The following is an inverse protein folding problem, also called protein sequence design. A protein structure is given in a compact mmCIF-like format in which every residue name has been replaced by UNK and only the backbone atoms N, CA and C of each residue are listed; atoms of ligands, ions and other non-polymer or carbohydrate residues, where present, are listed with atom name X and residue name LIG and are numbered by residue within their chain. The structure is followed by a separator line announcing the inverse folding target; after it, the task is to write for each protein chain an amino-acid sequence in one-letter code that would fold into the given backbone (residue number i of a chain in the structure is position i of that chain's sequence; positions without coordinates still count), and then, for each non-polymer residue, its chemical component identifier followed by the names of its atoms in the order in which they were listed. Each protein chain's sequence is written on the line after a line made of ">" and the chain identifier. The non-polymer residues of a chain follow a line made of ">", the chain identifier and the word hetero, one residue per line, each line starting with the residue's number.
data_IF_783131981845
#
_entry.id   IF_783131981845
#
_cell.length_a   1.000
_cell.length_b   1.000
_cell.length_c   1.000
_cell.angle_alpha   90.00
_cell.angle_beta   90.00
_cell.angle_gamma   90.00
#
_symmetry.space_group_name_H-M   'P 1'
#
loop_
_entity.id
_entity.type
_entity.pdbx_description
1 polymer ?
#
# COMPACT_ATOMS: atom_id res chain seq x y z
N UNK A 1 -53.10 -49.75 19.27
CA UNK A 1 -53.00 -49.30 17.67
C UNK A 1 -51.28 -48.24 18.06
N UNK A 2 -50.78 -48.38 17.23
CA UNK A 2 -48.83 -47.69 17.16
C UNK A 2 -48.38 -47.05 18.45
N UNK A 3 -47.24 -48.24 18.81
CA UNK A 3 -45.76 -47.85 18.63
C UNK A 3 -45.34 -46.60 19.49
N UNK A 4 -44.46 -46.48 20.88
CA UNK A 4 -43.52 -47.45 21.15
C UNK A 4 -42.21 -47.51 20.18
N UNK A 5 -41.40 -46.64 20.53
CA UNK A 5 -39.61 -46.78 20.84
C UNK A 5 -39.05 -45.40 21.35
N UNK A 6 -38.69 -45.45 22.53
CA UNK A 6 -37.28 -44.15 22.21
C UNK A 6 -36.49 -44.72 22.98
N UNK A 7 -35.45 -45.55 22.74
CA UNK A 7 -33.80 -46.08 23.03
C UNK A 7 -32.96 -44.84 23.07
N UNK A 8 -32.38 -44.65 24.09
CA UNK A 8 -31.22 -45.00 24.42
C UNK A 8 -30.04 -44.83 23.39
N UNK A 9 -29.19 -43.73 24.11
CA UNK A 9 -27.77 -43.74 23.34
C UNK A 9 -27.11 -42.83 24.23
N UNK A 10 -26.71 -42.38 25.14
CA UNK A 10 -25.53 -43.00 25.60
C UNK A 10 -23.99 -42.68 24.57
N UNK A 11 -23.39 -41.71 24.85
CA UNK A 11 -22.02 -41.17 23.96
C UNK A 11 -21.50 -39.73 24.86
N UNK A 12 -20.46 -40.80 25.85
CA UNK A 12 -19.42 -40.48 25.94
C UNK A 12 -18.46 -38.94 26.32
N UNK A 13 -18.39 -38.94 27.52
CA UNK A 13 -17.05 -37.90 27.64
C UNK A 13 -16.27 -38.39 27.48
N UNK A 14 -15.24 -37.81 26.01
CA UNK A 14 -13.82 -37.85 26.12
C UNK A 14 -13.20 -36.59 27.02
N UNK A 15 -12.55 -37.63 27.94
CA UNK A 15 -11.94 -36.73 28.74
C UNK A 15 -10.07 -36.50 27.80
N UNK A 16 -9.71 -35.69 27.18
CA UNK A 16 -8.51 -35.40 26.71
C UNK A 16 -7.31 -35.01 27.68
N UNK A 17 -6.53 -35.96 28.40
CA UNK A 17 -5.85 -35.75 29.12
C UNK A 17 -4.76 -34.70 28.97
N UNK A 18 -4.68 -33.73 29.82
CA UNK A 18 -3.75 -33.04 29.82
C UNK A 18 -2.00 -33.74 30.20
N UNK A 19 -0.89 -34.06 28.78
CA UNK A 19 0.08 -34.26 28.48
C UNK A 19 1.26 -32.90 29.01
N UNK A 20 0.99 -32.82 30.65
CA UNK A 20 2.30 -31.84 30.91
C UNK A 20 3.92 -32.68 30.21
N UNK A 21 4.00 -31.98 29.23
CA UNK A 21 5.69 -31.83 28.76
C UNK A 21 6.29 -31.38 29.53
N UNK A 22 7.14 -31.78 30.48
CA UNK A 22 8.20 -30.77 30.95
C UNK A 22 9.17 -30.43 29.59
N UNK A 23 9.62 -29.15 29.60
CA UNK A 23 11.12 -28.75 28.72
C UNK A 23 11.95 -29.26 29.69
N UNK A 24 13.05 -29.98 28.94
CA UNK A 24 14.35 -30.51 28.99
C UNK A 24 15.31 -29.18 29.19
N UNK A 25 16.04 -28.68 30.06
CA UNK A 25 16.78 -28.13 30.24
C UNK A 25 18.03 -28.55 29.10
N UNK A 26 17.88 -27.89 28.26
CA UNK A 26 19.57 -27.79 28.04
C UNK A 26 20.27 -27.03 28.16
N UNK A 27 21.32 -27.14 29.04
CA UNK A 27 22.74 -26.60 29.22
C UNK A 27 23.42 -26.65 28.34
N UNK A 28 23.92 -25.02 27.61
CA UNK A 28 24.83 -24.59 26.72
C UNK A 28 25.73 -23.65 27.49
N UNK A 29 27.03 -23.90 27.25
CA UNK A 29 27.89 -23.50 28.25
C UNK A 29 28.13 -21.63 27.65
N UNK A 30 28.70 -20.72 28.57
CA UNK A 30 28.74 -19.68 28.57
C UNK A 30 29.69 -19.10 27.44
N UNK A 31 29.50 -18.54 26.33
CA UNK A 31 30.77 -17.83 25.16
C UNK A 31 30.72 -16.52 26.29
N UNK A 32 32.28 -16.25 26.16
CA UNK A 32 32.86 -15.35 27.09
C UNK A 32 33.02 -13.89 25.84
N UNK A 33 31.78 -13.28 25.90
CA UNK A 33 32.24 -12.11 25.14
C UNK A 33 32.79 -11.01 25.84
N UNK A 34 34.11 -10.39 25.59
CA UNK A 34 34.94 -9.55 26.09
C UNK A 34 34.24 -8.42 25.54
N UNK A 35 34.18 -7.63 26.50
CA UNK A 35 32.94 -6.37 26.07
C UNK A 35 34.26 -5.24 26.14
N UNK A 36 35.10 -4.89 25.11
CA UNK A 36 36.21 -3.50 25.65
C UNK A 36 35.39 -2.45 25.79
N UNK A 37 35.42 -1.81 26.99
CA UNK A 37 34.80 -0.79 27.35
C UNK A 37 35.62 0.47 26.57
N UNK A 38 35.38 1.35 25.84
CA UNK A 38 35.97 2.89 25.37
C UNK A 38 34.92 4.07 26.25
N UNK A 39 35.49 4.33 27.24
CA UNK A 39 34.93 5.72 27.85
C UNK A 39 34.84 7.03 27.04
N UNK A 40 34.23 7.43 27.22
CA UNK A 40 33.62 9.01 26.71
C UNK A 40 32.09 9.96 27.59
N UNK A 41 33.41 10.42 28.56
CA UNK A 41 32.52 11.32 29.00
C UNK A 41 31.91 12.51 28.49
N UNK A 42 30.43 12.77 29.33
CA UNK A 42 29.34 13.52 28.90
C UNK A 42 29.67 15.08 28.47
N UNK A 43 29.10 16.16 27.67
CA UNK A 43 28.71 17.31 27.63
C UNK A 43 27.56 17.75 27.51
N UNK A 44 26.79 18.07 28.91
CA UNK A 44 25.78 19.07 29.00
C UNK A 44 25.62 20.58 28.09
N UNK A 45 24.69 20.50 27.48
CA UNK A 45 24.41 21.65 26.96
C UNK A 45 22.93 21.92 27.41
N UNK A 46 22.33 22.34 28.14
CA UNK A 46 21.02 23.19 28.76
C UNK A 46 20.26 24.19 28.14
N UNK A 47 20.04 24.47 26.75
CA UNK A 47 19.17 25.94 26.36
C UNK A 47 17.86 25.39 26.61
N UNK A 48 17.35 26.17 27.89
CA UNK A 48 15.94 26.69 28.32
C UNK A 48 15.07 27.07 27.08
N UNK A 49 14.06 27.20 26.47
CA UNK A 49 12.69 27.43 26.06
C UNK A 49 11.51 27.50 26.50
N UNK A 50 11.29 28.33 27.24
CA UNK A 50 9.49 28.82 27.56
C UNK A 50 9.23 29.06 26.09
N UNK A 51 8.18 28.37 26.01
CA UNK A 51 7.10 28.91 25.14
C UNK A 51 5.84 28.56 26.05
N UNK A 52 5.26 29.64 26.58
CA UNK A 52 3.67 30.17 26.45
C UNK A 52 2.57 29.42 25.82
N UNK A 53 1.87 28.90 25.44
CA UNK A 53 0.83 28.86 24.84
C UNK A 53 -0.31 28.65 25.34
N UNK A 54 -1.00 29.14 25.84
CA UNK A 54 -2.87 29.54 26.36
C UNK A 54 -3.58 29.42 25.26
N UNK A 55 -4.50 28.13 25.46
CA UNK A 55 -5.49 27.12 24.79
C UNK A 55 -5.96 28.68 23.78
N UNK A 56 -6.11 28.09 22.29
CA UNK A 56 -7.91 28.37 22.28
C UNK A 56 -8.43 27.03 21.07
N UNK A 57 -9.92 26.64 21.40
CA UNK A 57 -10.54 25.84 20.82
C UNK A 57 -10.62 25.66 19.24
N UNK A 58 -10.31 24.69 18.77
CA UNK A 58 -10.21 24.48 17.03
C UNK A 58 -11.16 23.11 16.66
N UNK A 59 -11.88 23.21 15.80
CA UNK A 59 -12.89 22.67 15.42
C UNK A 59 -12.38 21.32 14.90
N UNK A 60 -13.39 20.47 14.56
CA UNK A 60 -12.55 19.05 14.21
C UNK A 60 -12.25 18.71 12.82
N UNK A 61 -11.13 19.01 13.01
CA UNK A 61 -10.68 18.50 11.50
C UNK A 61 -10.51 17.04 11.18
N UNK A 62 -11.15 17.32 9.90
CA UNK A 62 -11.19 15.95 9.17
C UNK A 62 -9.64 15.61 8.79
N UNK A 63 -9.43 14.60 9.24
CA UNK A 63 -7.27 14.17 8.42
C UNK A 63 -7.60 13.47 7.28
N UNK A 64 -7.59 14.13 6.72
CA UNK A 64 -7.26 14.06 5.42
C UNK A 64 -6.05 13.08 5.58
N UNK A 65 -6.32 11.68 5.37
CA UNK A 65 -5.02 10.92 6.05
C UNK A 65 -3.97 11.02 4.92
N UNK A 66 -2.68 11.47 4.89
CA UNK A 66 -2.06 11.78 3.71
C UNK A 66 -0.44 10.49 3.72
N UNK A 67 -1.04 9.52 2.81
CA UNK A 67 0.15 8.54 2.80
C UNK A 67 1.54 8.97 2.61
N UNK A 68 2.41 8.96 3.90
CA UNK A 68 3.65 9.51 4.29
C UNK A 68 4.57 9.00 3.06
N UNK A 69 5.44 9.40 2.37
CA UNK A 69 6.45 8.62 1.23
C UNK A 69 7.22 8.42 2.19
N UNK A 70 8.06 6.97 2.02
CA UNK A 70 8.75 6.51 3.06
C UNK A 70 10.28 6.59 1.85
N UNK A 71 11.05 7.57 2.64
CA UNK A 71 12.30 8.26 2.09
C UNK A 71 13.52 6.64 2.29
N UNK A 72 13.49 5.80 3.01
CA UNK A 72 14.32 4.90 2.97
C UNK A 72 13.37 3.60 3.67
N UNK A 73 14.10 2.64 3.12
CA UNK A 73 13.16 1.07 3.04
C UNK A 73 14.08 0.88 4.81
N UNK A 74 12.90 0.38 5.79
CA UNK A 74 13.41 0.03 7.09
C UNK A 74 13.72 -1.20 7.29
N UNK A 75 15.15 -0.84 7.95
CA UNK A 75 15.81 -2.54 8.63
C UNK A 75 14.50 -3.31 8.94
N UNK A 76 14.81 -4.66 9.07
CA UNK A 76 14.32 -6.16 9.79
C UNK A 76 13.70 -5.61 11.23
N UNK A 77 14.42 -5.04 12.02
CA UNK A 77 14.24 -4.27 13.23
C UNK A 77 13.12 -3.23 13.14
N UNK A 78 13.19 -2.50 11.90
CA UNK A 78 12.44 -1.23 11.88
C UNK A 78 10.72 -1.83 11.17
N UNK A 79 11.20 -3.04 10.81
CA UNK A 79 9.70 -3.66 10.09
C UNK A 79 9.39 -4.65 10.87
N UNK A 80 9.75 -4.66 12.16
CA UNK A 80 9.24 -5.44 13.11
C UNK A 80 8.91 -4.66 14.15
N UNK A 81 9.12 -3.12 14.95
CA UNK A 81 8.59 -2.61 15.11
C UNK A 81 7.52 -1.80 14.73
N UNK A 82 7.06 -2.18 13.46
CA UNK A 82 6.34 -1.30 12.94
C UNK A 82 4.95 -2.39 12.73
N UNK A 83 5.12 -3.16 12.36
CA UNK A 83 4.08 -4.42 12.51
C UNK A 83 3.71 -4.57 14.01
N UNK A 84 4.65 -4.06 15.71
CA UNK A 84 3.37 -4.03 16.26
C UNK A 84 2.76 -2.69 16.65
N UNK A 85 3.22 -1.62 15.89
CA UNK A 85 2.51 -0.53 16.10
C UNK A 85 1.37 -0.18 15.69
N UNK A 86 1.18 -0.94 14.36
CA UNK A 86 -0.06 -1.74 13.68
C UNK A 86 -0.67 -2.16 14.52
N UNK A 87 -0.30 -3.24 14.93
CA UNK A 87 -1.40 -4.28 15.33
C UNK A 87 -1.99 -3.48 16.63
N UNK A 88 -1.05 -2.78 17.80
CA UNK A 88 -1.58 -2.26 18.57
C UNK A 88 -2.76 -0.92 18.29
N UNK A 89 -2.23 -0.06 17.00
CA UNK A 89 -3.06 0.81 16.55
C UNK A 89 -4.51 0.27 15.87
N UNK A 90 -4.72 -1.02 15.84
CA UNK A 90 -5.64 -1.55 14.82
C UNK A 90 -6.33 -2.68 16.40
N UNK A 91 -6.16 -3.20 17.43
CA UNK A 91 -6.52 -3.69 18.48
C UNK A 91 -7.64 -2.27 19.31
N UNK A 92 -6.53 -1.08 19.57
CA UNK A 92 -7.31 0.42 19.97
C UNK A 92 -8.24 1.25 18.89
N UNK A 93 -8.29 0.59 17.98
CA UNK A 93 -9.35 1.17 16.92
C UNK A 93 -10.90 0.23 16.92
N UNK A 94 -11.78 1.04 17.97
CA UNK A 94 -12.77 -0.02 17.83
C UNK A 94 -14.20 0.48 16.78
N UNK A 95 -14.19 1.64 16.27
CA UNK A 95 -15.41 2.27 15.08
C UNK A 95 -14.40 1.31 13.61
N UNK A 96 -14.94 -0.22 13.08
CA UNK A 96 -15.34 -0.39 11.94
C UNK A 96 -14.61 0.56 10.83
N UNK A 97 -15.13 1.60 10.23
CA UNK A 97 -15.15 2.79 9.26
C UNK A 97 -13.43 3.50 8.96
N UNK A 98 -12.87 3.67 10.88
CA UNK A 98 -11.81 4.44 11.26
C UNK A 98 -10.80 3.47 11.27
N UNK A 99 -11.19 1.69 11.17
CA UNK A 99 -10.29 0.73 11.14
C UNK A 99 -9.87 0.37 10.18
N UNK A 100 -10.82 0.22 9.21
CA UNK A 100 -10.61 0.03 7.74
C UNK A 100 -9.73 1.21 6.86
N UNK A 101 -9.57 1.96 7.17
CA UNK A 101 -9.05 3.67 6.53
C UNK A 101 -7.80 3.30 7.27
N UNK A 102 -7.53 2.38 8.66
CA UNK A 102 -6.29 2.43 9.03
C UNK A 102 -5.62 1.49 8.13
N UNK A 103 -6.17 0.23 8.05
CA UNK A 103 -5.69 -1.37 7.36
C UNK A 103 -5.48 -0.77 5.92
N UNK A 104 -6.22 0.42 5.23
CA UNK A 104 -6.33 0.67 4.19
C UNK A 104 -4.64 1.34 3.75
N UNK A 105 -4.39 2.39 4.95
CA UNK A 105 -3.49 3.31 4.95
C UNK A 105 -2.21 2.53 5.15
N UNK A 106 -1.83 1.10 5.69
CA UNK A 106 -1.00 -0.18 5.80
C UNK A 106 -1.30 -0.30 4.71
N UNK A 107 -2.30 -1.07 3.79
CA UNK A 107 -2.22 -1.91 2.60
C UNK A 107 -0.91 -0.25 1.89
N UNK A 108 -1.55 0.37 1.57
CA UNK A 108 -1.12 1.53 0.67
C UNK A 108 0.59 1.87 0.84
N UNK A 109 0.85 1.93 2.54
CA UNK A 109 2.32 2.35 2.44
C UNK A 109 3.43 0.26 2.60
N UNK A 110 2.39 -0.60 2.40
CA UNK A 110 3.19 -1.95 2.28
C UNK A 110 3.57 -1.81 0.48
N UNK A 111 2.66 -1.70 0.15
CA UNK A 111 2.69 -1.54 -1.17
C UNK A 111 3.74 -0.65 -1.89
N UNK A 112 3.81 0.67 -1.53
CA UNK A 112 5.03 1.73 -1.85
C UNK A 112 6.15 1.18 -1.32
N UNK A 113 6.50 0.43 -0.12
CA UNK A 113 7.57 -0.44 0.34
C UNK A 113 7.73 -1.13 -0.52
N UNK A 114 6.90 -2.52 -1.09
CA UNK A 114 7.49 -3.40 -1.96
C UNK A 114 7.60 -2.99 -3.32
N UNK A 115 7.12 -1.77 -4.05
CA UNK A 115 7.58 -0.34 -4.95
C UNK A 115 8.76 -0.45 -4.90
N UNK A 116 9.39 0.38 -4.03
CA UNK A 116 10.41 1.05 -3.58
C UNK A 116 12.17 -0.14 -3.39
N UNK A 117 11.37 -1.48 -2.55
CA UNK A 117 12.34 -2.15 -2.27
C UNK A 117 12.71 -3.51 -3.77
N UNK A 118 11.32 -2.96 -4.97
CA UNK A 118 11.54 -3.91 -6.24
C UNK A 118 12.05 -3.26 -7.26
N UNK A 119 12.16 -1.45 -6.79
CA UNK A 119 12.99 -0.47 -7.72
C UNK A 119 14.33 -0.97 -7.46
N UNK A 120 14.95 -0.96 -6.04
CA UNK A 120 16.25 -1.38 -5.87
C UNK A 120 16.78 -2.74 -5.86
N UNK A 121 16.06 -3.73 -6.24
CA UNK A 121 16.25 -4.93 -5.76
C UNK A 121 17.81 -5.56 -7.46
N UNK A 122 16.85 -4.93 -8.23
CA UNK A 122 17.62 -5.44 -9.25
C UNK A 122 17.91 -6.50 -9.26
N UNK A 123 18.90 -7.55 -9.66
CA UNK A 123 18.76 -8.94 -9.47
C UNK A 123 18.84 -9.56 -7.89
N UNK A 124 18.60 -8.63 -7.07
CA UNK A 124 18.90 -9.34 -5.28
C UNK A 124 17.61 -9.73 -5.06
N UNK A 125 17.86 -11.71 -5.42
CA UNK A 125 16.69 -12.08 -4.99
C UNK A 125 16.16 -12.18 -3.64
N UNK A 126 17.12 -11.81 -2.64
CA UNK A 126 16.76 -11.30 -1.21
C UNK A 126 15.80 -10.23 -0.98
N UNK A 127 16.10 -8.93 -1.88
CA UNK A 127 15.07 -8.33 -1.79
C UNK A 127 13.67 -8.19 -2.75
N UNK A 128 13.96 -9.11 -3.66
CA UNK A 128 12.07 -9.13 -4.77
C UNK A 128 11.20 -10.09 -3.83
N UNK A 129 12.34 -10.90 -3.06
CA UNK A 129 11.29 -11.61 -1.90
C UNK A 129 10.60 -11.01 -1.41
N UNK A 130 11.27 -10.07 -0.19
CA UNK A 130 11.06 -9.22 0.40
C UNK A 130 10.10 -7.84 -0.06
N UNK A 131 10.16 -7.33 -1.11
CA UNK A 131 9.22 -6.86 -2.04
C UNK A 131 7.98 -7.30 -1.99
N UNK A 132 8.02 -9.60 -2.70
CA UNK A 132 6.48 -9.59 -2.38
C UNK A 132 5.93 -9.98 -1.04
N UNK A 133 7.04 -10.56 -0.25
CA UNK A 133 6.29 -10.26 1.20
C UNK A 133 5.42 -8.74 1.84
N UNK A 134 6.19 -7.83 1.36
CA UNK A 134 5.18 -6.87 1.63
C UNK A 134 4.03 -6.60 0.99
N UNK A 135 3.74 -6.81 -0.64
CA UNK A 135 2.85 -7.51 -1.11
C UNK A 135 1.74 -8.12 -0.53
N UNK A 136 2.30 -8.93 -0.52
CA UNK A 136 1.26 -9.84 0.56
C UNK A 136 0.69 -9.29 2.15
N UNK A 137 1.68 -8.82 2.57
CA UNK A 137 0.85 -8.04 3.71
C UNK A 137 0.30 -6.82 3.68
N UNK A 138 0.24 -6.21 1.82
CA UNK A 138 -0.63 -5.79 1.44
C UNK A 138 -2.34 -6.10 1.30
N UNK A 139 -1.89 -7.33 1.00
CA UNK A 139 -3.36 -8.14 0.31
C UNK A 139 -4.12 -8.55 1.63
N UNK A 140 -3.35 -9.12 2.59
CA UNK A 140 -4.13 -9.22 4.40
C UNK A 140 -4.80 -7.90 4.26
N UNK A 141 -4.33 -7.13 4.27
CA UNK A 141 -4.85 -5.46 4.58
C UNK A 141 -5.92 -5.65 4.01
N UNK A 142 -6.32 -6.17 2.84
CA UNK A 142 -7.46 -5.74 1.96
C UNK A 142 -8.51 -6.64 1.79
N UNK A 143 -7.62 -7.78 2.64
CA UNK A 143 -8.57 -8.87 2.31
C UNK A 143 -9.59 -8.57 4.14
N UNK A 144 -8.96 -8.11 5.13
CA UNK A 144 -9.37 -7.44 5.95
C UNK A 144 -10.52 -6.77 6.16
N UNK A 145 -10.18 -5.72 5.03
CA UNK A 145 -11.36 -4.43 4.44
C UNK A 145 -12.28 -5.38 3.73
N UNK A 146 -12.36 -5.69 2.71
CA UNK A 146 -13.22 -6.35 2.33
C UNK A 146 -14.28 -7.79 3.31
N UNK A 147 -13.58 -8.06 4.21
CA UNK A 147 -14.30 -8.70 5.46
C UNK A 147 -15.32 -7.91 6.15
N UNK A 148 -15.03 -6.63 6.20
CA UNK A 148 -15.83 -5.70 6.99
C UNK A 148 -16.18 -4.43 5.91
N UNK A 149 -16.51 -4.97 4.90
CA UNK A 149 -17.56 -4.56 3.62
C UNK A 149 -18.84 -3.83 4.10
N UNK A 150 -19.65 -4.96 4.69
CA UNK A 150 -20.91 -4.71 4.58
C UNK A 150 -21.08 -3.92 6.31
N UNK A 151 -20.36 -3.97 7.28
CA UNK A 151 -20.23 -3.23 8.19
C UNK A 151 -19.74 -1.61 8.08
N UNK A 152 -19.12 -1.24 6.78
CA UNK A 152 -18.98 0.26 6.42
C UNK A 152 -20.28 0.03 5.54
N UNK A 153 -20.33 -0.13 4.74
CA UNK A 153 -21.25 0.33 3.55
C UNK A 153 -22.68 0.60 4.35
N UNK A 154 -23.54 -0.37 5.65
CA UNK A 154 -24.51 0.19 6.41
C UNK A 154 -24.29 1.51 6.76
N UNK A 155 -23.47 2.27 7.09
CA UNK A 155 -23.22 3.14 7.33
C UNK A 155 -23.02 4.16 6.49
N UNK A 156 -23.72 5.34 5.70
CA UNK A 156 -23.85 6.12 4.65
C UNK A 156 -22.80 7.38 5.45
N UNK A 157 -21.39 6.78 5.36
CA UNK A 157 -20.46 7.84 5.54
C UNK A 157 -19.52 8.02 4.26
N UNK A 158 -18.99 9.69 3.91
CA UNK A 158 -18.52 9.63 3.19
C UNK A 158 -16.82 9.58 3.20
N UNK A 159 -16.29 8.94 4.31
CA UNK A 159 -15.09 8.10 4.81
C UNK A 159 -15.51 6.51 4.10
N UNK A 160 -16.25 6.09 4.33
CA UNK A 160 -16.45 4.46 3.51
C UNK A 160 -16.23 4.81 2.19
N UNK A 161 -17.00 5.50 1.85
CA UNK A 161 -17.33 5.85 0.18
C UNK A 161 -15.76 6.11 -0.38
N UNK A 162 -14.89 6.91 0.18
CA UNK A 162 -13.63 7.22 0.11
C UNK A 162 -12.65 5.44 -0.22
N UNK A 163 -12.70 4.98 1.09
CA UNK A 163 -12.03 3.67 1.57
C UNK A 163 -12.25 2.76 0.00
N UNK A 164 -13.86 2.76 -0.29
CA UNK A 164 -13.81 2.13 -1.81
C UNK A 164 -13.02 2.17 -3.06
N UNK A 165 -12.90 3.76 -3.17
CA UNK A 165 -12.83 3.86 -4.29
C UNK A 165 -10.62 3.91 -4.22
N UNK A 166 -10.24 4.28 -3.15
CA UNK A 166 -9.01 3.96 -3.17
C UNK A 166 -8.47 2.19 -3.00
N UNK A 167 -9.64 1.62 -2.18
CA UNK A 167 -9.25 0.32 -3.04
C UNK A 167 -9.30 -0.10 -4.39
N UNK A 168 -10.24 0.17 -5.34
CA UNK A 168 -9.98 0.22 -6.04
C UNK A 168 -8.88 0.86 -7.18
N UNK A 169 -8.05 1.64 -6.91
CA UNK A 169 -6.87 2.46 -7.01
C UNK A 169 -5.86 1.71 -6.62
N UNK A 170 -6.05 0.93 -5.23
CA UNK A 170 -4.96 0.09 -4.52
C UNK A 170 -4.55 -0.88 -5.90
N UNK A 171 -5.76 -1.63 -6.20
CA UNK A 171 -5.53 -3.07 -7.29
C UNK A 171 -4.97 -2.39 -8.44
N UNK A 172 -5.25 -1.49 -8.82
CA UNK A 172 -4.49 -1.35 -10.09
C UNK A 172 -3.02 -0.60 -9.76
N UNK A 173 -2.88 -0.14 -8.87
CA UNK A 173 -1.09 0.03 -8.20
C UNK A 173 -0.54 -1.29 -8.46
N UNK A 174 -1.50 -2.07 -7.79
CA UNK A 174 -0.84 -3.67 -7.03
C UNK A 174 -0.44 -4.27 -8.54
N UNK A 175 -1.51 -4.38 -9.56
CA UNK A 175 -0.92 -4.95 -10.90
C UNK A 175 -0.25 -4.17 -11.28
N UNK A 176 0.08 -2.93 -11.59
CA UNK A 176 1.33 -2.31 -11.76
C UNK A 176 2.69 -2.99 -11.56
N UNK A 177 2.87 -3.08 -10.34
CA UNK A 177 3.98 -3.24 -9.56
C UNK A 177 4.01 -4.42 -9.49
N UNK A 178 2.39 -5.84 -9.60
CA UNK A 178 2.89 -7.09 -10.20
C UNK A 178 3.85 -6.43 -11.41
N UNK A 179 3.49 -6.16 -12.61
CA UNK A 179 4.09 -6.14 -13.91
C UNK A 179 5.83 -5.58 -13.88
N UNK A 180 5.53 -4.19 -13.21
CA UNK A 180 7.37 -3.87 -12.82
C UNK A 180 8.51 -4.92 -12.28
N UNK A 181 7.63 -5.77 -10.93
CA UNK A 181 8.37 -6.99 -10.46
C UNK A 181 8.35 -8.31 -11.44
N UNK A 182 7.61 -8.92 -12.23
CA UNK A 182 7.39 -9.54 -13.22
C UNK A 182 8.88 -8.79 -14.50
N UNK A 183 8.55 -8.15 -14.83
CA UNK A 183 9.62 -7.29 -15.44
C UNK A 183 10.87 -7.87 -15.54
N UNK A 184 11.31 -8.28 -13.87
CA UNK A 184 12.49 -8.84 -13.61
C UNK A 184 12.63 -9.96 -12.87
N UNK A 185 11.52 -10.47 -12.68
CA UNK A 185 12.04 -11.71 -11.95
C UNK A 185 12.54 -12.61 -12.98
N UNK A 186 13.14 -13.83 -12.20
CA UNK A 186 13.64 -15.31 -13.12
C UNK A 186 12.10 -16.30 -13.45
N UNK A 187 12.03 -16.86 -14.28
CA UNK A 187 11.01 -17.44 -14.71
C UNK A 187 10.68 -18.62 -13.51
N UNK A 188 11.15 -18.93 -12.50
CA UNK A 188 11.14 -19.99 -11.58
C UNK A 188 9.84 -19.28 -10.66
N UNK A 189 10.39 -17.89 -9.80
CA UNK A 189 9.52 -17.10 -9.22
C UNK A 189 8.34 -15.94 -10.27
N UNK A 190 8.01 -16.51 -10.93
CA UNK A 190 7.04 -16.01 -11.72
C UNK A 190 5.50 -16.77 -11.48
N UNK A 191 5.54 -18.18 -11.24
CA UNK A 191 4.75 -18.77 -10.82
C UNK A 191 3.93 -18.48 -9.61
N UNK A 192 4.68 -18.16 -8.70
CA UNK A 192 3.88 -17.08 -7.15
C UNK A 192 3.16 -16.54 -7.41
N UNK A 193 3.95 -15.71 -8.08
CA UNK A 193 3.86 -13.66 -8.93
C UNK A 193 2.35 -14.30 -9.20
N UNK A 194 2.35 -15.12 -10.10
CA UNK A 194 1.15 -15.19 -11.25
C UNK A 194 0.08 -15.81 -10.00
N UNK A 195 -0.08 -16.49 -9.36
CA UNK A 195 -1.02 -17.35 -8.33
C UNK A 195 -1.31 -15.79 -7.29
N UNK A 196 -0.49 -15.36 -6.95
CA UNK A 196 -0.96 -14.01 -6.15
C UNK A 196 -1.52 -12.83 -6.96
N UNK A 197 -1.10 -12.93 -8.24
CA UNK A 197 -1.77 -11.99 -9.44
C UNK A 197 -3.09 -12.38 -9.38
N UNK A 198 -3.81 -13.85 -9.71
CA UNK A 198 -4.72 -14.19 -9.94
C UNK A 198 -5.66 -13.86 -8.88
N UNK A 199 -5.05 -14.65 -7.53
CA UNK A 199 -5.67 -14.24 -5.99
C UNK A 199 -6.07 -12.76 -5.72
N UNK A 200 -4.94 -11.92 -6.16
CA UNK A 200 -5.19 -10.18 -5.85
C UNK A 200 -6.58 -9.67 -6.24
N UNK A 201 -6.81 -10.31 -7.85
CA UNK A 201 -7.77 -10.10 -9.00
C UNK A 201 -8.88 -10.52 -8.77
N UNK A 202 -9.32 -11.81 -8.09
CA UNK A 202 -10.21 -12.41 -7.70
C UNK A 202 -10.63 -11.71 -6.02
N UNK A 203 -10.04 -11.39 -5.34
CA UNK A 203 -10.53 -10.53 -4.11
C UNK A 203 -10.81 -9.36 -4.42
N UNK A 204 -10.18 -8.48 -5.20
CA UNK A 204 -10.49 -6.94 -5.95
C UNK A 204 -12.37 -7.70 -6.79
N UNK A 205 -11.98 -8.56 -7.32
CA UNK A 205 -13.54 -8.98 -7.97
C UNK A 205 -14.27 -8.76 -6.65
N UNK A 206 -14.34 -9.00 -6.14
CA UNK A 206 -15.57 -9.59 -4.94
C UNK A 206 -15.37 -8.40 -3.92
N UNK A 207 -14.76 -7.59 -4.16
CA UNK A 207 -14.57 -6.16 -2.94
C UNK A 207 -15.71 -5.34 -4.06
N UNK A 208 -15.24 -5.24 -5.35
CA UNK A 208 -15.99 -4.36 -6.71
C UNK A 208 -17.65 -4.89 -6.66
N UNK A 209 -17.91 -6.08 -6.62
CA UNK A 209 -19.21 -6.56 -6.97
C UNK A 209 -20.29 -6.48 -5.64
N UNK A 210 -19.52 -5.89 -4.48
CA UNK A 210 -20.24 -4.94 -3.46
C UNK A 210 -20.81 -3.32 -3.89
N UNK A 211 -20.31 -2.94 -5.01
CA UNK A 211 -20.63 -1.81 -5.69
C UNK A 211 -22.11 -1.53 -5.89
N UNK A 212 -23.10 -2.43 -5.65
CA UNK A 212 -24.59 -2.39 -6.39
C UNK A 212 -25.08 -2.25 -5.23
N UNK A 213 -24.34 -0.96 -3.90
CA UNK A 213 -25.04 -0.76 -2.93
C UNK A 213 -25.95 0.35 -3.42
N UNK A 214 -26.85 0.64 -2.65
CA UNK A 214 -27.73 2.16 -2.97
C UNK A 214 -26.93 3.25 -2.44
N UNK A 215 -26.29 2.69 -1.42
CA UNK A 215 -25.63 3.40 -0.33
C UNK A 215 -24.43 4.46 -0.82
N UNK A 216 -23.79 4.06 -1.89
CA UNK A 216 -23.18 4.62 -2.79
C UNK A 216 -23.05 5.78 -3.58
N UNK A 217 -22.54 6.43 -3.68
CA UNK A 217 -22.84 7.82 -4.56
C UNK A 217 -22.21 7.58 -5.63
N UNK A 218 -22.87 8.38 -7.05
CA UNK A 218 -22.94 8.11 -8.41
C UNK A 218 -21.63 7.91 -8.74
N UNK A 219 -20.77 9.19 -8.50
CA UNK A 219 -19.37 9.75 -8.91
C UNK A 219 -18.47 8.08 -8.62
N UNK A 220 -18.92 7.67 -6.74
CA UNK A 220 -17.66 6.64 -6.59
C UNK A 220 -18.29 5.33 -7.15
N UNK A 221 -19.50 5.02 -7.54
CA UNK A 221 -20.19 4.07 -8.39
C UNK A 221 -19.35 3.82 -10.23
N UNK A 222 -19.34 4.97 -10.63
CA UNK A 222 -19.10 4.77 -11.66
C UNK A 222 -17.23 4.84 -11.99
N UNK A 223 -16.70 5.46 -11.09
CA UNK A 223 -14.99 5.13 -11.05
C UNK A 223 -14.86 3.95 -11.03
N UNK A 224 -15.49 2.71 -9.68
CA UNK A 224 -15.79 1.57 -9.48
C UNK A 224 -15.77 0.93 -10.34
N UNK A 225 -17.11 0.97 -11.42
CA UNK A 225 -17.62 0.19 -12.50
C UNK A 225 -15.88 0.23 -13.57
N UNK A 226 -16.19 1.78 -13.43
CA UNK A 226 -14.51 1.15 -14.70
C UNK A 226 -13.62 0.71 -13.96
N UNK A 227 -13.18 0.85 -13.03
CA UNK A 227 -11.82 0.08 -12.59
C UNK A 227 -12.66 -1.77 -11.93
N UNK A 228 -13.76 -1.85 -12.21
CA UNK A 228 -14.01 -3.55 -12.00
C UNK A 228 -14.22 -3.92 -13.81
N UNK A 229 -14.81 -3.30 -14.48
CA UNK A 229 -14.51 -3.27 -15.78
C UNK A 229 -12.66 -3.63 -16.22
N UNK A 230 -12.42 -2.94 -15.54
CA UNK A 230 -10.44 -3.36 -16.17
C UNK A 230 -10.32 -4.59 -15.37
N UNK A 231 -10.35 -4.75 -14.32
CA UNK A 231 -10.01 -5.93 -13.81
C UNK A 231 -10.68 -7.29 -14.03
N UNK A 232 -12.25 -6.99 -14.04
CA UNK A 232 -12.92 -8.08 -14.99
C UNK A 232 -11.84 -8.96 -16.45
N UNK A 233 -11.51 -7.68 -17.19
CA UNK A 233 -10.85 -7.97 -18.68
C UNK A 233 -9.89 -8.27 -18.11
N UNK A 234 -8.58 -8.02 -17.19
CA UNK A 234 -7.78 -8.40 -16.77
C UNK A 234 -7.41 -9.80 -16.03
N UNK A 235 -8.96 -10.24 -15.24
CA UNK A 235 -8.80 -11.43 -15.10
C UNK A 235 -9.09 -12.39 -15.51
N UNK A 236 -9.95 -12.58 -16.88
CA UNK A 236 -9.97 -13.33 -18.05
C UNK A 236 -8.70 -13.42 -18.59
N UNK A 237 -7.96 -12.29 -18.89
CA UNK A 237 -6.58 -12.22 -19.88
C UNK A 237 -5.31 -13.37 -18.91
N UNK A 238 -5.24 -13.23 -17.83
CA UNK A 238 -4.73 -13.83 -16.64
C UNK A 238 -5.46 -15.04 -16.91
N UNK A 239 -6.68 -16.11 -16.61
CA UNK A 239 -7.46 -17.04 -16.32
C UNK A 239 -6.87 -17.96 -17.61
N UNK A 240 -7.01 -17.24 -18.42
CA UNK A 240 -6.86 -18.28 -20.14
C UNK A 240 -5.52 -18.08 -20.11
N UNK A 241 -4.79 -17.70 -20.20
CA UNK A 241 -3.25 -17.85 -20.15
C UNK A 241 -2.34 -18.81 -19.09
N UNK A 242 -3.27 -18.91 -17.62
CA UNK A 242 -3.01 -19.84 -16.53
C UNK A 242 -3.71 -21.50 -17.27
N UNK A 243 -4.70 -21.37 -17.54
CA UNK A 243 -5.68 -22.69 -18.16
C UNK A 243 -4.52 -23.49 -19.08
N UNK A 244 -4.66 -22.36 -20.68
CA UNK A 244 -3.22 -22.55 -21.22
C UNK A 244 -2.18 -23.20 -21.05
N UNK A 245 -1.27 -22.35 -20.24
CA UNK A 245 0.02 -23.16 -19.58
C UNK A 245 -0.32 -24.42 -19.02
N UNK A 246 -1.32 -24.99 -18.14
CA UNK A 246 -1.48 -25.75 -17.54
C UNK A 246 -2.12 -27.18 -18.29
N UNK A 247 -2.60 -26.68 -19.50
CA UNK A 247 -3.05 -28.00 -20.60
C UNK A 247 -1.51 -28.34 -21.05
N UNK A 248 -1.11 -27.18 -21.90
CA UNK A 248 0.13 -27.71 -22.38
C UNK A 248 1.36 -28.71 -21.51
N UNK A 249 0.78 -28.14 -19.93
CA UNK A 249 2.29 -28.55 -19.15
C UNK A 249 1.55 -30.01 -19.21
N UNK A 250 0.26 -30.26 -19.12
CA UNK A 250 -0.76 -31.70 -19.03
C UNK A 250 -0.07 -32.54 -20.21
N UNK A 251 -0.29 -31.91 -21.22
CA UNK A 251 0.29 -32.98 -22.76
C UNK A 251 1.78 -32.82 -22.56
N UNK A 252 2.41 -32.19 -22.09
CA UNK A 252 3.94 -32.56 -22.04
C UNK A 252 4.20 -33.56 -21.15
N UNK A 253 3.85 -33.46 -20.16
CA UNK A 253 3.95 -34.93 -18.98
C UNK A 253 2.85 -36.02 -20.00
N UNK A 254 2.05 -35.90 -20.98
CA UNK A 254 1.36 -36.91 -21.63
C UNK A 254 2.62 -37.32 -22.82
N UNK A 255 3.98 -37.11 -22.66
CA UNK A 255 4.63 -36.74 -24.16
C UNK A 255 4.75 -36.82 -25.40
N UNK A 256 3.41 -35.70 -25.49
CA UNK A 256 3.38 -34.99 -26.55
C UNK A 256 4.73 -33.83 -26.84
N UNK A 257 5.58 -34.28 -27.60
CA UNK A 257 6.51 -33.08 -28.10
C UNK A 257 5.89 -31.69 -28.46
N UNK A 258 4.93 -31.75 -29.42
CA UNK A 258 4.04 -30.54 -29.56
C UNK A 258 3.79 -29.54 -28.82
N UNK A 259 3.23 -29.80 -27.73
CA UNK A 259 3.06 -29.52 -26.31
C UNK A 259 4.37 -28.83 -26.34
N UNK A 260 5.36 -29.47 -26.12
CA UNK A 260 6.32 -28.69 -25.90
C UNK A 260 7.28 -27.48 -26.57
N UNK A 261 6.86 -27.60 -27.79
CA UNK A 261 6.97 -26.68 -28.85
C UNK A 261 6.02 -25.02 -28.58
N UNK A 262 4.84 -25.28 -28.22
CA UNK A 262 3.88 -24.51 -28.15
C UNK A 262 3.82 -23.87 -26.61
N UNK A 263 4.04 -24.33 -25.44
CA UNK A 263 4.89 -24.22 -24.52
C UNK A 263 5.58 -23.39 -24.45
N UNK A 264 6.86 -23.69 -25.01
CA UNK A 264 7.71 -22.57 -25.56
C UNK A 264 7.18 -21.10 -26.42
N UNK A 265 6.46 -20.98 -26.95
CA UNK A 265 5.66 -20.12 -28.04
C UNK A 265 4.68 -19.30 -26.68
N UNK A 266 4.24 -19.83 -26.18
CA UNK A 266 3.15 -19.14 -25.19
C UNK A 266 4.52 -18.66 -24.23
N UNK A 267 5.59 -18.68 -24.10
CA UNK A 267 6.93 -18.70 -23.08
C UNK A 267 7.09 -17.20 -23.88
N UNK A 268 6.91 -17.75 -25.07
CA UNK A 268 8.27 -16.11 -25.73
C UNK A 268 7.18 -15.24 -25.95
N UNK A 269 6.13 -15.14 -26.56
CA UNK A 269 4.74 -14.35 -26.05
C UNK A 269 4.98 -13.43 -24.96
N UNK A 270 5.04 -14.27 -24.08
CA UNK A 270 5.01 -13.71 -22.76
C UNK A 270 6.07 -12.73 -22.76
N UNK A 271 7.44 -13.35 -22.71
CA UNK A 271 8.14 -12.61 -22.83
C UNK A 271 8.49 -11.60 -23.44
N UNK A 272 8.08 -11.62 -24.88
CA UNK A 272 7.92 -10.94 -25.61
C UNK A 272 6.89 -9.65 -25.10
N UNK A 273 5.54 -9.06 -24.86
CA UNK A 273 5.09 -8.69 -23.84
C UNK A 273 5.74 -7.82 -22.82
N UNK A 274 6.34 -9.06 -21.86
CA UNK A 274 7.29 -8.71 -20.70
C UNK A 274 8.59 -7.59 -21.17
N UNK A 275 9.13 -7.73 -22.17
CA UNK A 275 10.12 -6.86 -22.99
C UNK A 275 9.55 -5.93 -23.38
N UNK A 276 8.31 -5.58 -24.19
CA UNK A 276 7.64 -4.23 -24.70
C UNK A 276 7.32 -3.68 -23.34
N UNK A 277 6.71 -4.21 -22.27
CA UNK A 277 6.61 -3.33 -21.40
C UNK A 277 7.37 -2.87 -20.77
N UNK A 278 8.70 -4.06 -20.41
CA UNK A 278 10.15 -3.14 -20.35
C UNK A 278 10.55 -2.23 -20.72
N UNK A 279 10.27 -2.10 -21.77
CA UNK A 279 10.89 -0.31 -22.93
C UNK A 279 10.16 0.55 -22.98
N UNK A 280 8.30 0.22 -23.17
CA UNK A 280 7.11 0.92 -22.26
C UNK A 280 7.46 2.12 -21.23
N UNK A 281 7.74 0.81 -19.99
CA UNK A 281 8.37 1.77 -18.92
C UNK A 281 10.06 2.34 -18.98
N UNK A 282 10.43 1.72 -19.46
CA UNK A 282 11.91 2.94 -19.83
C UNK A 282 11.64 4.30 -20.46
N UNK A 283 11.00 4.08 -21.75
CA UNK A 283 10.52 5.46 -22.19
C UNK A 283 9.66 6.07 -21.31
N UNK A 284 8.48 6.06 -20.49
CA UNK A 284 7.90 6.80 -19.45
C UNK A 284 8.86 7.04 -18.68
N UNK A 285 9.84 6.62 -17.99
CA UNK A 285 10.97 6.73 -17.12
C UNK A 285 11.95 8.01 -17.86
N UNK A 286 12.19 7.71 -18.76
CA UNK A 286 13.13 9.34 -19.72
C UNK A 286 12.04 10.35 -20.08
N UNK A 287 10.81 10.16 -20.20
CA UNK A 287 9.83 11.90 -20.50
C UNK A 287 9.70 11.72 -19.04
N UNK A 288 8.95 11.35 -18.32
CA UNK A 288 9.09 12.07 -16.42
C UNK A 288 10.75 12.26 -16.04
N UNK A 289 11.87 12.29 -16.43
CA UNK A 289 12.38 12.57 -16.00
C UNK A 289 12.96 14.23 -16.87
N UNK A 290 12.92 13.66 -18.60
CA UNK A 290 12.83 15.46 -19.37
C UNK A 290 11.56 16.22 -19.08
N UNK A 291 10.13 15.77 -18.33
CA UNK A 291 9.33 16.75 -18.18
C UNK A 291 10.06 17.45 -16.72
N UNK A 292 10.41 16.57 -15.77
CA UNK A 292 11.07 17.28 -14.51
C UNK A 292 11.78 17.87 -14.85
N UNK A 293 12.98 17.88 -15.75
CA UNK A 293 13.98 18.85 -16.34
C UNK A 293 13.19 20.07 -16.62
N UNK A 294 12.32 20.13 -17.68
CA UNK A 294 11.74 21.19 -18.15
C UNK A 294 11.00 21.53 -17.15
N UNK A 295 10.34 21.04 -16.21
CA UNK A 295 9.65 22.38 -15.01
C UNK A 295 11.10 22.60 -13.98
N UNK A 296 11.65 22.02 -13.93
CA UNK A 296 12.95 22.29 -13.60
C UNK A 296 13.55 23.81 -13.78
N UNK A 297 13.53 23.89 -14.87
CA UNK A 297 14.04 25.16 -15.61
C UNK A 297 12.99 26.30 -15.75
N UNK A 298 11.71 25.88 -15.87
CA UNK A 298 10.83 26.62 -15.69
C UNK A 298 10.61 27.53 -14.81
N UNK A 299 10.87 26.75 -13.17
CA UNK A 299 10.87 27.21 -12.17
C UNK A 299 11.90 28.20 -12.00
N UNK A 300 13.80 27.96 -12.52
CA UNK A 300 14.73 28.52 -12.06
C UNK A 300 14.35 29.95 -12.83
N UNK A 301 14.25 29.75 -14.13
CA UNK A 301 13.47 31.06 -15.03
C UNK A 301 12.46 31.99 -14.30
N UNK A 302 11.25 31.67 -13.43
CA UNK A 302 10.73 32.84 -13.44
C UNK A 302 10.94 32.88 -11.82
N UNK A 303 12.04 32.35 -11.11
CA UNK A 303 12.76 32.70 -10.11
C UNK A 303 13.47 33.73 -10.02
N UNK A 304 14.57 33.69 -11.17
CA UNK A 304 15.32 34.87 -12.14
C UNK A 304 14.47 36.16 -12.47
N UNK A 305 13.36 36.18 -12.64
CA UNK A 305 12.63 37.03 -13.26
C UNK A 305 11.06 37.91 -12.37
N UNK A 306 11.52 37.52 -10.76
CA UNK A 306 10.93 38.47 -10.09
C UNK A 306 12.01 39.93 -9.24
N UNK A 307 11.52 41.03 -9.94
CA UNK A 307 12.50 41.81 -9.71
C UNK A 307 11.94 42.11 -8.32
N UNK A 308 13.17 42.40 -7.28
CA UNK A 308 12.77 42.98 -5.88
C UNK A 308 12.25 44.62 -5.54
N UNK A 309 11.08 44.84 -6.02
CA UNK A 309 10.72 46.12 -5.95
C UNK A 309 10.05 46.19 -4.24
N UNK A 310 11.57 46.63 -3.97
CA UNK A 310 11.56 47.66 -2.68
C UNK A 310 11.84 49.05 -2.81
N UNK A 311 10.89 49.73 -2.84
CA UNK A 311 10.82 51.50 -2.28
C UNK A 311 11.92 52.22 -1.95
N UNK A 312 11.55 53.30 -3.36
CA UNK A 312 12.11 54.39 -3.32
C UNK A 312 10.58 55.06 -3.35
N UNK A 313 10.70 55.53 -2.16
CA UNK A 313 9.98 56.66 -1.75
C UNK A 313 10.81 57.89 -1.12
N UNK A 314 11.67 58.40 -2.11
CA UNK A 314 12.09 60.40 -2.15
C UNK A 314 11.21 61.14 -1.85
N UNK A 315 10.99 61.98 -1.29
CA UNK A 315 10.50 63.58 -1.18
C UNK A 315 9.83 63.95 -2.55
N UNK A 316 8.64 64.33 -2.75
CA UNK A 316 7.82 65.66 -2.46
C UNK A 316 6.67 65.82 -1.50
N UNK A 317 7.35 66.47 -0.43
CA UNK A 317 5.93 67.14 0.15
C UNK A 317 6.63 68.62 0.71
N UNK A 318 6.90 69.10 -0.22
CA UNK A 318 6.70 70.95 0.12
C UNK A 318 6.02 71.48 -0.81
N UNK A 319 4.89 71.99 -0.48
CA UNK A 319 4.58 73.12 -0.69
C UNK A 319 2.97 73.20 -1.43
N UNK A 320 2.01 74.03 -0.54
CA UNK A 320 0.52 74.46 -1.01
C UNK A 320 -0.08 74.22 -0.17
N UNK A 321 -1.00 74.80 0.88
CA UNK A 321 -1.39 74.31 1.90
C UNK A 321 -2.28 75.29 2.93
N UNK A 322 -1.98 76.61 2.80
CA UNK A 322 -2.68 77.78 3.97
C UNK A 322 -4.03 77.62 3.64
N UNK A 323 -4.90 77.99 4.66
CA UNK A 323 -5.96 78.95 4.15
C UNK A 323 -7.22 77.79 4.26
N UNK A 324 -8.12 77.73 5.64
CA UNK A 324 -9.07 78.18 6.07
C UNK A 324 -9.67 78.23 7.66
N UNK A 325 -9.49 79.50 8.48
CA UNK A 325 -9.64 79.15 9.78
C UNK A 325 -11.41 79.46 9.73
N UNK A 326 -12.23 79.20 10.34
CA UNK A 326 -13.52 79.17 10.30
C UNK A 326 -13.71 80.39 11.34
N UNK A 327 -14.91 80.91 10.74
CA UNK A 327 -16.13 81.92 11.60
C UNK A 327 -16.88 81.39 11.44
N UNK A 328 -17.25 81.31 12.81
CA UNK A 328 -18.85 80.87 13.55
C UNK A 328 -18.86 81.95 14.36
N UNK A 329 -19.71 83.39 14.32
CA UNK A 329 -20.53 83.94 15.35
C UNK A 329 -22.26 83.55 14.43
#
# INVERSE_FOLDING_TARGET
>A
MYRIFKYFMAGAFITVGLILSSPVLAEEAPLTITVTSETATPSAVLTDVAVDVTGTVAPPVSEVVTVTEPVQIPGVWGLFWRNIRERVSLAVTFDPVKKAEKMMTFAEERLKLAEMIAERAGDNQALQERATQMMQKSDEFMQKIEEKKEAMLQKVDERAQKILERAGDHTLRREELIRKIEARLAPEDLEKLQEMRQAGLENSQRLLNAINNENISEEVREHLEEVKQRIEDHLLEVKTFLTEKKELLQKVQSGDESAKTELEQLREEKMNIKAENRTMLQERAEIKEEVRQEVGNVIKDMSNTTPTNNVEVEEESSQVGQVQKGNKN
#
